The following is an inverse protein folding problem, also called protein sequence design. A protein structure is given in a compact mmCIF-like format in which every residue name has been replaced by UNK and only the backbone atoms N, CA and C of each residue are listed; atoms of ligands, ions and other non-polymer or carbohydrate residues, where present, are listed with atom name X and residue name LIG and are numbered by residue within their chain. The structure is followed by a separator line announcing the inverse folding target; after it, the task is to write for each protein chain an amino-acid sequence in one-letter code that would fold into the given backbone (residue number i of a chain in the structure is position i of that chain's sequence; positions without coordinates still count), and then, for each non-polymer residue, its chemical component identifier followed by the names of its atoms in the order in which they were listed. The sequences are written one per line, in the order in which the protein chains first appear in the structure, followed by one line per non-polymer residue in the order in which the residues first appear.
data_IF_220801890563
#
_entry.id   IF_220801890563
#
_cell.length_a   1.000
_cell.length_b   1.000
_cell.length_c   1.000
_cell.angle_alpha   90.00
_cell.angle_beta   90.00
_cell.angle_gamma   90.00
#
_symmetry.space_group_name_H-M   'P 1'
#
loop_
_entity.id
_entity.type
_entity.pdbx_description
1 polymer ?
#
# COMPACT_ATOMS: atom_id res chain seq x y z
N UNK A 1 -3.10 -38.76 -3.52
CA UNK A 1 -3.07 -37.63 -4.56
C UNK A 1 -2.41 -36.65 -3.89
N UNK A 2 -1.14 -36.60 -3.79
CA UNK A 2 -0.76 -35.39 -3.11
C UNK A 2 -0.74 -34.25 -4.32
N UNK A 3 -1.64 -33.39 -3.88
CA UNK A 3 -1.77 -31.87 -4.72
C UNK A 3 -0.18 -31.30 -4.42
N UNK A 4 0.64 -31.16 -5.50
CA UNK A 4 1.74 -30.31 -5.12
C UNK A 4 1.29 -28.77 -4.93
N UNK A 5 1.60 -28.21 -4.23
CA UNK A 5 0.98 -27.00 -3.91
C UNK A 5 1.87 -25.90 -5.16
N UNK A 6 1.03 -26.06 -6.08
CA UNK A 6 1.36 -25.17 -7.50
C UNK A 6 1.55 -23.49 -6.89
N UNK A 7 3.34 -23.69 -6.72
CA UNK A 7 3.62 -22.35 -5.81
C UNK A 7 3.32 -21.05 -6.64
N UNK A 8 2.32 -20.56 -6.25
CA UNK A 8 1.90 -19.67 -7.17
C UNK A 8 2.86 -18.41 -7.14
N UNK A 9 3.80 -17.93 -8.45
CA UNK A 9 4.57 -17.11 -8.62
C UNK A 9 4.22 -16.14 -8.98
N UNK A 10 2.57 -15.65 -8.75
CA UNK A 10 2.36 -14.53 -8.98
C UNK A 10 2.84 -13.71 -7.83
N UNK A 11 3.40 -12.35 -8.62
CA UNK A 11 3.76 -11.59 -7.55
C UNK A 11 2.37 -10.92 -6.71
N UNK A 12 1.42 -11.06 -7.25
CA UNK A 12 0.30 -9.86 -7.05
C UNK A 12 -0.18 -11.19 -5.69
N UNK A 13 0.15 -12.71 -5.73
CA UNK A 13 -0.49 -13.98 -5.48
C UNK A 13 0.02 -13.16 -3.91
N UNK A 14 1.13 -13.38 -4.08
CA UNK A 14 2.36 -12.66 -2.84
C UNK A 14 2.06 -11.54 -1.71
N UNK A 15 1.40 -10.04 -2.54
CA UNK A 15 0.77 -9.32 -1.78
C UNK A 15 -0.32 -9.59 -1.26
N UNK A 16 -0.97 -10.45 -1.85
CA UNK A 16 -2.28 -10.73 -1.25
C UNK A 16 -2.51 -11.91 -0.11
N UNK A 17 -1.38 -12.53 0.02
CA UNK A 17 -1.03 -13.34 1.08
C UNK A 17 -0.95 -13.04 2.39
N UNK A 18 0.58 -11.66 2.04
CA UNK A 18 1.14 -10.95 3.25
C UNK A 18 -0.06 -10.22 3.55
N UNK A 19 -1.22 -9.45 2.73
CA UNK A 19 -2.20 -8.45 2.96
C UNK A 19 -3.20 -9.34 4.22
N UNK A 20 -3.52 -10.57 3.88
CA UNK A 20 -3.97 -11.37 4.57
C UNK A 20 -3.91 -11.86 5.94
N UNK A 21 -2.61 -11.45 5.76
CA UNK A 21 -1.60 -11.83 6.87
C UNK A 21 -1.46 -10.40 8.34
N UNK A 22 -1.38 -9.76 7.17
CA UNK A 22 -2.11 -8.44 8.11
C UNK A 22 -3.97 -8.08 8.83
N UNK A 23 -4.11 -8.03 7.77
CA UNK A 23 -5.54 -8.20 7.67
C UNK A 23 -6.32 -8.68 9.13
N UNK A 24 -5.60 -10.31 9.22
CA UNK A 24 -6.27 -10.91 10.41
C UNK A 24 -6.17 -10.37 11.89
N UNK A 25 -4.97 -9.13 11.75
CA UNK A 25 -4.75 -8.40 13.00
C UNK A 25 -6.27 -7.12 13.88
N UNK A 26 -6.76 -7.35 12.48
CA UNK A 26 -7.68 -6.42 12.82
C UNK A 26 -9.47 -6.69 13.11
N UNK A 27 -9.94 -5.81 13.80
CA UNK A 27 -11.12 -6.79 14.23
C UNK A 27 -12.36 -6.71 12.92
N UNK A 28 -12.37 -5.27 12.38
CA UNK A 28 -12.78 -4.87 11.13
C UNK A 28 -12.15 -3.80 10.10
N UNK A 29 -12.04 -4.39 8.88
CA UNK A 29 -11.03 -3.57 7.97
C UNK A 29 -11.96 -3.40 6.64
N UNK A 30 -11.97 -2.83 6.31
CA UNK A 30 -13.16 -2.43 4.38
C UNK A 30 -12.00 -2.03 3.88
N UNK A 31 -12.47 -2.11 2.34
CA UNK A 31 -11.91 -1.57 1.35
C UNK A 31 -12.77 -0.94 0.84
N UNK A 32 -12.74 0.59 0.24
CA UNK A 32 -13.37 1.63 -0.31
C UNK A 32 -13.02 1.72 -1.54
N UNK A 33 -13.26 1.69 -2.58
CA UNK A 33 -12.59 2.68 -3.95
C UNK A 33 -12.82 4.17 -3.95
N UNK A 34 -12.08 4.70 -3.44
CA UNK A 34 -12.12 6.00 -3.53
C UNK A 34 -11.42 6.52 -5.10
N UNK A 35 -11.66 7.97 -5.75
CA UNK A 35 -11.34 8.27 -7.12
C UNK A 35 -9.52 8.72 -6.90
N UNK A 36 -9.00 8.91 -7.84
CA UNK A 36 -7.96 9.58 -8.08
C UNK A 36 -7.29 10.57 -7.07
N UNK A 37 -8.54 11.74 -7.32
CA UNK A 37 -8.57 12.79 -6.41
C UNK A 37 -9.05 12.82 -4.51
N UNK A 38 -9.62 12.31 -5.03
CA UNK A 38 -9.66 12.07 -3.42
C UNK A 38 -8.81 10.90 -2.58
N UNK A 39 -7.65 10.07 -3.28
CA UNK A 39 -6.57 9.72 -2.85
C UNK A 39 -5.69 10.45 -3.28
N UNK A 40 -5.44 11.76 -3.12
CA UNK A 40 -4.54 12.62 -3.46
C UNK A 40 -3.12 12.36 -2.92
N UNK A 41 -3.29 12.23 -1.58
CA UNK A 41 -2.58 12.20 -0.74
C UNK A 41 -1.74 10.82 -0.83
N UNK A 42 -2.33 9.81 -0.95
CA UNK A 42 -1.42 8.52 -1.35
C UNK A 42 -1.05 8.45 -2.61
N UNK A 43 -1.26 9.13 -3.85
CA UNK A 43 -1.09 9.52 -4.84
C UNK A 43 0.51 9.93 -4.97
N UNK A 44 0.77 11.31 -4.09
CA UNK A 44 1.86 12.08 -3.74
C UNK A 44 3.02 11.27 -3.45
N UNK A 45 2.30 10.32 -2.12
CA UNK A 45 3.23 9.59 -1.35
C UNK A 45 3.69 8.54 -2.18
N UNK A 46 3.23 8.21 -3.28
CA UNK A 46 3.85 7.33 -4.00
C UNK A 46 4.54 7.53 -5.21
N UNK A 47 4.51 9.15 -5.60
CA UNK A 47 5.00 9.34 -6.83
C UNK A 47 6.54 10.21 -5.61
N UNK A 48 6.44 10.46 -4.48
CA UNK A 48 7.98 10.83 -4.30
C UNK A 48 8.79 9.89 -3.72
N UNK A 49 8.31 8.82 -3.21
CA UNK A 49 8.75 7.26 -3.04
C UNK A 49 9.47 6.70 -4.15
N UNK A 50 9.04 7.05 -5.61
CA UNK A 50 9.45 6.61 -6.38
C UNK A 50 10.20 7.36 -6.93
N UNK A 51 10.39 8.47 -6.95
CA UNK A 51 11.30 9.66 -7.42
C UNK A 51 12.51 9.56 -6.39
N UNK A 52 12.46 9.27 -5.22
CA UNK A 52 13.85 8.62 -4.43
C UNK A 52 14.11 7.34 -4.33
N UNK A 53 14.00 6.43 -4.99
CA UNK A 53 13.75 5.33 -4.86
C UNK A 53 13.72 4.26 -3.96
N UNK A 54 12.88 4.19 -2.65
CA UNK A 54 12.21 4.38 -1.38
C UNK A 54 11.57 3.30 -1.87
N UNK A 55 11.79 1.78 -1.73
CA UNK A 55 11.15 0.70 -1.56
C UNK A 55 10.13 0.35 -0.32
N UNK A 56 10.27 1.35 0.60
CA UNK A 56 9.26 1.36 1.97
C UNK A 56 8.92 2.64 2.40
N UNK A 57 7.49 2.61 2.76
CA UNK A 57 6.29 4.02 2.97
C UNK A 57 6.95 4.14 4.46
N UNK A 58 7.10 5.43 4.08
CA UNK A 58 7.41 6.30 5.85
C UNK A 58 8.63 5.91 6.80
N UNK A 59 9.22 4.62 6.20
CA UNK A 59 10.53 4.85 7.15
C UNK A 59 11.09 6.18 7.90
N UNK A 60 10.98 7.11 7.20
CA UNK A 60 11.67 8.38 7.27
C UNK A 60 10.75 9.78 7.74
N UNK A 61 9.43 8.89 7.91
CA UNK A 61 8.32 10.28 8.05
C UNK A 61 7.74 10.34 6.60
N UNK A 62 6.85 11.27 6.75
CA UNK A 62 6.10 12.16 5.36
C UNK A 62 7.23 13.02 5.02
N UNK A 63 7.41 12.67 3.87
CA UNK A 63 7.58 14.04 3.07
C UNK A 63 7.26 15.22 2.98
N UNK A 64 8.04 16.54 3.18
CA UNK A 64 6.99 17.87 3.63
C UNK A 64 6.54 18.06 2.20
N UNK A 65 6.92 18.04 1.24
CA UNK A 65 6.32 17.76 -0.07
C UNK A 65 4.36 17.38 0.17
N UNK A 66 4.63 16.51 0.44
CA UNK A 66 3.01 15.84 0.95
C UNK A 66 2.57 16.16 2.25
N UNK A 67 3.30 16.89 3.25
CA UNK A 67 3.15 17.54 4.26
C UNK A 67 2.05 18.37 3.96
N UNK A 68 2.61 19.16 3.14
CA UNK A 68 2.32 20.49 2.98
C UNK A 68 0.47 20.27 2.34
N UNK A 69 0.24 19.54 1.87
CA UNK A 69 -1.06 19.04 0.65
C UNK A 69 -2.17 18.56 1.89
N UNK A 70 -2.09 18.24 3.22
CA UNK A 70 -2.80 17.60 3.89
C UNK A 70 -3.54 18.96 5.19
N UNK A 71 -3.05 19.95 5.16
CA UNK A 71 -3.13 20.95 5.61
C UNK A 71 -4.19 22.46 4.93
N UNK A 72 -4.71 21.41 3.76
CA UNK A 72 -5.76 22.09 2.68
C UNK A 72 -6.99 21.74 2.37
N UNK A 73 -7.07 20.70 2.55
CA UNK A 73 -7.90 19.99 2.95
C UNK A 73 -9.61 19.85 4.46
#
# INVERSE_FOLDING_TARGET
KLQKEKEERSEIGAYIFDFRSIYAGYQKCFFRHASRQANRVAHMLATEGLRREEITYLFNGVPHSVADSVDAD
#
